data_IF_345625929849
#
_entry.id   IF_345625929849
#
_cell.length_a   1.000
_cell.length_b   1.000
_cell.length_c   1.000
_cell.angle_alpha   90.00
_cell.angle_beta   90.00
_cell.angle_gamma   90.00
#
_symmetry.space_group_name_H-M   'P 1'
#
loop_
_entity.id
_entity.type
_entity.pdbx_description
1 polymer ?
#
# COMPACT_ATOMS: atom_id res chain seq x y z
N UNK A 1 -43.72 3.94 1.20
CA UNK A 1 -43.48 2.70 1.40
C UNK A 1 -42.15 2.58 0.32
N UNK A 2 -41.11 2.57 1.28
CA UNK A 2 -39.80 2.60 0.18
C UNK A 2 -39.94 1.16 -0.59
N UNK A 3 -40.11 1.18 -2.24
CA UNK A 3 -39.74 -0.30 -2.74
C UNK A 3 -37.77 -0.76 -2.77
N UNK A 4 -38.00 -1.83 -1.83
CA UNK A 4 -37.11 -2.51 -1.69
C UNK A 4 -36.14 -2.24 -2.52
N UNK A 5 -35.08 -2.11 -2.90
CA UNK A 5 -33.90 -2.25 -3.94
C UNK A 5 -33.44 -3.54 -3.85
N UNK A 6 -32.33 -4.12 -4.83
CA UNK A 6 -31.67 -5.22 -5.20
C UNK A 6 -30.53 -4.72 -4.09
N UNK A 7 -29.94 -5.53 -3.59
CA UNK A 7 -28.66 -5.82 -2.59
C UNK A 7 -27.66 -5.08 -3.42
N UNK A 8 -27.04 -4.47 -2.61
CA UNK A 8 -25.40 -4.12 -3.81
C UNK A 8 -24.36 -5.35 -4.24
N UNK A 9 -24.13 -5.26 -5.63
CA UNK A 9 -23.30 -6.21 -5.65
C UNK A 9 -21.97 -5.54 -5.84
N UNK A 10 -20.58 -6.07 -5.54
CA UNK A 10 -19.60 -5.94 -6.08
C UNK A 10 -19.09 -6.41 -7.06
N UNK A 11 -18.35 -5.94 -7.94
CA UNK A 11 -18.10 -7.09 -8.68
C UNK A 11 -16.45 -6.35 -9.49
N UNK A 12 -16.25 -5.26 -8.88
CA UNK A 12 -14.51 -5.52 -9.10
C UNK A 12 -13.94 -4.42 -8.50
N UNK A 13 -12.57 -4.25 -7.75
CA UNK A 13 -12.17 -3.64 -7.28
C UNK A 13 -10.63 -3.16 -8.10
N UNK A 14 -10.40 -2.18 -7.55
CA UNK A 14 -8.91 -1.63 -8.57
C UNK A 14 -8.29 -0.54 -7.57
N UNK A 15 -7.04 -1.08 -7.06
CA UNK A 15 -6.45 -2.36 -7.38
C UNK A 15 -6.87 -3.45 -6.28
N UNK A 16 -6.52 -4.00 -6.83
CA UNK A 16 -7.05 -5.75 -6.00
C UNK A 16 -6.29 -6.12 -5.18
N UNK A 17 -5.25 -5.50 -4.73
CA UNK A 17 -4.00 -5.65 -3.83
C UNK A 17 -3.40 -4.05 -3.75
N UNK A 18 -2.96 -3.94 -1.93
CA UNK A 18 -2.08 -3.29 -1.76
C UNK A 18 -2.02 -3.13 -0.02
N UNK A 19 -1.22 -2.03 0.03
CA UNK A 19 -1.21 -1.64 1.72
C UNK A 19 -2.32 -0.94 2.20
N UNK A 20 -2.58 -0.82 4.02
CA UNK A 20 -3.33 -0.07 4.74
C UNK A 20 -2.92 1.64 3.84
N UNK A 21 -4.17 2.16 3.94
CA UNK A 21 -4.35 3.30 3.51
C UNK A 21 -4.25 3.39 1.91
N UNK A 22 -4.30 2.42 0.48
CA UNK A 22 -4.23 2.08 -0.29
C UNK A 22 -5.42 2.76 -1.30
N UNK A 23 -5.49 3.74 -1.93
CA UNK A 23 -6.73 4.23 -2.26
C UNK A 23 -7.19 3.64 -3.10
N UNK A 24 -8.57 2.83 -3.24
CA UNK A 24 -9.28 1.99 -3.78
C UNK A 24 -10.78 2.33 -4.93
N UNK A 25 -10.72 2.05 -5.73
CA UNK A 25 -12.30 2.35 -6.47
C UNK A 25 -12.59 0.79 -6.64
N UNK A 26 -14.01 1.09 -5.92
CA UNK A 26 -15.03 -0.16 -5.92
C UNK A 26 -15.89 -0.07 -6.93
N UNK A 27 -16.12 -1.17 -7.67
CA UNK A 27 -17.37 -1.48 -8.65
C UNK A 27 -18.14 -2.26 -8.59
N UNK A 28 -19.75 -1.86 -9.14
CA UNK A 28 -20.09 -2.61 -9.26
C UNK A 28 -21.83 -2.62 -9.38
N UNK A 29 -23.00 -3.12 -8.97
CA UNK A 29 -23.93 -2.77 -9.12
C UNK A 29 -24.80 -2.28 -7.40
N UNK A 30 -25.57 -1.58 -7.79
CA UNK A 30 -26.66 -1.34 -6.74
C UNK A 30 -26.11 -0.88 -5.59
N UNK A 31 -24.71 -0.02 -5.55
CA UNK A 31 -23.85 0.48 -4.59
C UNK A 31 -24.54 1.90 -3.97
N UNK A 32 -26.09 1.88 -4.01
CA UNK A 32 -26.31 2.98 -3.50
C UNK A 32 -27.02 3.78 -4.62
N UNK A 33 -28.65 4.95 -3.78
CA UNK A 33 -28.66 5.46 -5.04
C UNK A 33 -28.71 7.43 -4.88
N UNK A 34 -27.45 7.15 -3.84
CA UNK A 34 -26.79 8.89 -3.58
C UNK A 34 -25.78 8.30 -2.32
N UNK A 35 -25.25 9.52 -1.92
CA UNK A 35 -24.32 9.43 -0.97
C UNK A 35 -24.50 9.16 0.35
N UNK A 36 -26.13 9.55 0.74
CA UNK A 36 -26.67 9.74 2.22
C UNK A 36 -27.58 8.27 2.07
N UNK A 37 -27.82 7.44 1.14
CA UNK A 37 -27.86 6.27 1.20
C UNK A 37 -26.93 4.89 1.66
N UNK A 38 -25.71 5.12 1.58
CA UNK A 38 -24.31 4.53 1.66
C UNK A 38 -24.08 4.74 3.20
N UNK A 39 -24.82 3.46 4.11
CA UNK A 39 -24.26 3.46 5.43
C UNK A 39 -23.28 2.51 5.79
N UNK A 40 -22.75 1.88 5.08
CA UNK A 40 -21.02 1.16 5.46
C UNK A 40 -20.81 0.67 4.44
N UNK A 41 -19.29 0.29 4.51
CA UNK A 41 -18.76 0.03 3.79
C UNK A 41 -17.73 -1.05 4.26
N UNK A 42 -17.53 -1.90 4.37
CA UNK A 42 -15.78 -2.87 5.27
C UNK A 42 -15.64 -3.62 4.14
N UNK A 43 -14.11 -3.40 4.22
CA UNK A 43 -12.94 -4.59 3.23
C UNK A 43 -12.04 -4.79 4.21
N UNK A 44 -12.28 -6.12 4.21
CA UNK A 44 -10.72 -6.91 4.66
C UNK A 44 -11.23 -6.83 6.41
N UNK A 45 -12.58 -6.73 6.65
CA UNK A 45 -13.06 -6.59 8.19
C UNK A 45 -13.17 -5.30 8.72
N UNK A 46 -12.54 -4.51 7.97
CA UNK A 46 -12.17 -3.08 8.28
C UNK A 46 -13.37 -1.90 7.74
N UNK A 47 -14.55 -1.15 8.98
CA UNK A 47 -14.37 -0.50 8.34
C UNK A 47 -14.18 1.39 7.72
N UNK A 48 -14.30 1.01 6.33
CA UNK A 48 -13.97 1.96 5.19
C UNK A 48 -15.06 3.18 5.05
N UNK A 49 -15.96 3.54 5.64
CA UNK A 49 -17.28 4.05 4.99
C UNK A 49 -16.86 5.73 6.02
N UNK A 50 -15.86 5.88 6.46
CA UNK A 50 -15.53 7.31 6.88
C UNK A 50 -14.38 8.03 5.51
N UNK A 51 -13.99 7.80 5.26
CA UNK A 51 -13.25 7.57 3.57
C UNK A 51 -13.73 7.12 2.30
N UNK A 52 -15.06 6.84 2.25
CA UNK A 52 -15.84 6.22 1.68
C UNK A 52 -16.37 7.82 0.56
N UNK A 53 -16.29 7.91 -0.87
CA UNK A 53 -16.88 8.54 -1.26
C UNK A 53 -17.50 7.85 -2.52
N UNK A 54 -18.90 8.29 -2.30
CA UNK A 54 -19.57 7.72 -3.47
C UNK A 54 -19.68 8.65 -4.91
N UNK A 55 -19.59 8.21 -5.59
CA UNK A 55 -19.19 8.46 -7.01
C UNK A 55 -20.59 8.57 -7.89
N UNK A 56 -21.23 7.16 -7.95
CA UNK A 56 -22.38 6.67 -8.41
C UNK A 56 -22.85 5.40 -8.13
N UNK A 57 -24.48 5.11 -8.69
CA UNK A 57 -24.58 3.40 -8.21
C UNK A 57 -24.23 2.52 -8.51
N UNK A 58 -22.92 2.63 -9.72
CA UNK A 58 -21.95 1.58 -9.66
C UNK A 58 -20.39 1.69 -8.88
N UNK A 59 -20.22 2.96 -8.50
CA UNK A 59 -18.68 3.31 -8.19
C UNK A 59 -18.87 3.59 -6.82
N UNK A 60 -17.86 3.45 -5.76
CA UNK A 60 -17.67 4.22 -4.63
C UNK A 60 -15.75 4.32 -4.64
N UNK A 61 -15.30 5.12 -4.09
CA UNK A 61 -14.05 5.13 -4.05
C UNK A 61 -13.29 5.29 -2.44
N UNK A 62 -12.92 4.61 -2.09
CA UNK A 62 -12.13 4.77 -0.62
C UNK A 62 -10.87 4.29 -0.32
N UNK A 63 -10.52 4.56 0.92
CA UNK A 63 -9.00 3.98 1.36
C UNK A 63 -9.45 2.76 2.05
N UNK A 64 -8.46 1.78 2.05
CA UNK A 64 -8.62 0.56 2.80
C UNK A 64 -7.92 0.82 4.11
N UNK A 65 -8.62 0.12 5.02
CA UNK A 65 -8.10 0.37 6.45
C UNK A 65 -7.29 -0.87 6.89
N UNK A 66 -6.61 -1.00 7.67
CA UNK A 66 -5.86 -2.24 8.73
C UNK A 66 -6.77 -3.49 8.80
N UNK A 67 -6.26 -4.43 7.82
CA UNK A 67 -7.04 -5.38 8.34
C UNK A 67 -7.39 -6.31 9.31
N UNK A 68 -8.30 -6.73 9.56
CA UNK A 68 -9.46 -7.30 10.73
C UNK A 68 -9.06 -8.58 10.34
N UNK A 69 -9.48 -8.93 9.19
CA UNK A 69 -9.32 -10.31 8.49
C UNK A 69 -8.35 -10.57 7.54
N UNK A 70 -8.37 -12.13 7.16
CA UNK A 70 -7.51 -12.50 6.33
C UNK A 70 -8.43 -12.52 4.72
N UNK A 71 -9.64 -12.51 5.03
CA UNK A 71 -10.80 -13.28 3.53
C UNK A 71 -10.45 -12.34 2.56
N UNK A 72 -10.00 -11.32 2.83
CA UNK A 72 -10.11 -9.77 1.97
C UNK A 72 -11.79 -9.62 1.56
N UNK A 73 -12.82 -10.30 2.45
CA UNK A 73 -14.31 -9.69 2.00
C UNK A 73 -14.43 -8.02 1.59
N UNK A 74 -15.46 -8.27 0.87
CA UNK A 74 -15.82 -6.18 0.32
C UNK A 74 -17.21 -6.17 0.81
N UNK A 75 -17.92 -5.74 1.62
CA UNK A 75 -19.02 -5.33 2.02
C UNK A 75 -19.88 -4.23 2.25
N UNK A 76 -20.92 -3.76 0.94
CA UNK A 76 -21.22 -2.68 0.62
C UNK A 76 -22.73 -2.83 1.51
N UNK A 77 -23.29 -2.02 2.28
CA UNK A 77 -24.30 -1.94 2.70
C UNK A 77 -25.07 -0.38 2.48
N UNK A 78 -26.35 -0.59 2.19
CA UNK A 78 -27.08 0.76 1.69
C UNK A 78 -28.39 0.65 2.65
N UNK A 79 -29.22 1.97 2.63
CA UNK A 79 -30.10 2.19 3.32
C UNK A 79 -31.25 1.45 2.32
N UNK A 80 -31.32 0.94 1.31
CA UNK A 80 -31.77 0.90 0.12
C UNK A 80 -32.41 -0.47 -0.17
N UNK A 81 -30.94 -1.62 0.03
CA UNK A 81 -30.94 -2.54 -0.61
C UNK A 81 -30.21 -3.74 0.67
N UNK A 82 -30.02 -2.44 1.66
CA UNK A 82 -29.48 -3.82 2.36
C UNK A 82 -27.84 -4.03 2.71
N UNK A 83 -27.44 -5.21 2.96
CA UNK A 83 -26.18 -5.81 2.70
C UNK A 83 -26.24 -6.29 1.03
N UNK A 84 -24.80 -5.77 1.27
CA UNK A 84 -24.36 -6.41 -0.41
C UNK A 84 -23.51 -7.45 -0.33
N UNK A 85 -23.27 -8.27 -1.23
CA UNK A 85 -22.15 -9.51 -1.17
C UNK A 85 -20.86 -8.79 -2.67
N UNK A 86 -20.09 -9.47 -2.36
CA UNK A 86 -18.86 -8.82 -2.95
C UNK A 86 -18.33 -10.78 -3.58
N UNK A 87 -18.63 -10.34 -5.12
CA UNK A 87 -17.60 -11.78 -6.32
C UNK A 87 -15.86 -11.70 -6.25
N UNK A 88 -15.31 -10.60 -6.01
CA UNK A 88 -14.23 -10.41 -5.49
C UNK A 88 -13.32 -9.97 -4.24
N UNK A 89 -12.51 -9.99 -4.27
CA UNK A 89 -11.71 -10.08 -2.87
C UNK A 89 -10.71 -8.73 -3.10
N UNK A 90 -10.24 -7.98 -2.17
CA UNK A 90 -9.16 -7.37 -1.83
C UNK A 90 -7.71 -8.01 -0.99
N UNK A 91 -6.78 -8.14 -1.30
CA UNK A 91 -5.73 -8.77 -1.07
C UNK A 91 -4.83 -7.62 -0.18
N UNK A 92 -4.80 -7.51 1.14
CA UNK A 92 -4.00 -6.39 2.33
C UNK A 92 -2.67 -6.77 1.59
N UNK A 93 -1.91 -6.66 1.35
CA UNK A 93 -0.48 -6.49 1.61
C UNK A 93 -0.01 -6.25 3.14
N UNK A 94 1.08 -6.66 4.14
CA UNK A 94 1.89 -6.38 4.89
C UNK A 94 2.55 -5.30 4.31
N UNK A 95 2.64 -4.23 4.97
CA UNK A 95 4.05 -3.52 5.06
C UNK A 95 5.21 -4.30 5.85
N UNK A 96 6.03 -4.55 5.11
CA UNK A 96 7.61 -4.90 5.63
C UNK A 96 8.18 -4.34 6.46
N UNK A 97 7.96 -4.56 8.07
CA UNK A 97 9.02 -3.61 8.72
C UNK A 97 10.46 -4.08 8.23
N UNK A 98 10.43 -2.93 7.08
CA UNK A 98 12.18 -3.06 6.80
C UNK A 98 13.10 -3.25 8.44
N UNK A 99 14.13 -4.48 8.04
CA UNK A 99 14.64 -4.49 9.28
C UNK A 99 16.13 -3.68 8.87
N UNK A 100 16.93 -3.31 9.76
CA UNK A 100 18.18 -2.88 9.53
C UNK A 100 19.40 -3.26 9.12
N UNK A 101 19.10 -4.67 8.90
CA UNK A 101 20.07 -5.34 7.85
C UNK A 101 19.35 -5.75 6.30
N UNK A 102 18.06 -5.12 6.03
CA UNK A 102 17.68 -5.39 4.60
C UNK A 102 18.22 -4.55 3.98
N UNK A 103 18.48 -5.24 2.58
CA UNK A 103 19.27 -3.69 1.55
C UNK A 103 18.17 -3.04 1.25
N UNK A 104 19.39 -1.93 0.93
CA UNK A 104 18.15 -0.54 0.31
C UNK A 104 18.59 -0.64 -1.28
N UNK A 105 17.70 -0.69 -2.14
CA UNK A 105 17.73 -0.31 -3.63
C UNK A 105 18.55 1.12 -3.62
N UNK A 106 18.40 2.11 -2.86
CA UNK A 106 19.16 3.35 -3.23
C UNK A 106 20.87 3.38 -3.22
N UNK A 107 20.91 3.56 -5.04
CA UNK A 107 22.12 3.72 -5.45
C UNK A 107 22.70 5.24 -4.61
N UNK A 108 23.54 5.01 -3.48
CA UNK A 108 24.56 5.90 -3.11
C UNK A 108 25.73 5.81 -4.35
N UNK A 109 25.82 7.67 -4.81
CA UNK A 109 26.87 7.75 -5.77
C UNK A 109 27.71 7.76 -5.29
N UNK A 110 28.64 7.15 -5.30
CA UNK A 110 30.11 7.43 -4.38
C UNK A 110 30.40 8.57 -5.25
N UNK A 111 30.27 9.70 -4.33
CA UNK A 111 31.36 10.83 -4.79
C UNK A 111 32.55 10.66 -4.60
N UNK A 112 33.22 10.44 -5.77
CA UNK A 112 34.61 10.28 -5.98
C UNK A 112 34.98 11.84 -5.99
N UNK A 113 35.60 11.72 -4.75
CA UNK A 113 36.28 12.78 -4.21
C UNK A 113 37.61 13.17 -4.69
N UNK A 114 38.34 12.65 -5.13
CA UNK A 114 39.23 12.32 -5.41
C UNK A 114 39.14 12.36 -7.28
N UNK A 115 39.38 13.36 -8.14
CA UNK A 115 39.50 13.30 -9.34
C UNK A 115 39.90 14.53 -9.63
N UNK A 116 41.05 14.92 -9.60
CA UNK A 116 41.18 15.81 -10.82
C UNK A 116 43.25 15.91 -11.39
N UNK A 117 44.45 14.68 -10.51
CA UNK A 117 45.09 14.20 -11.35
C UNK A 117 45.52 13.36 -11.45
N UNK A 118 45.74 12.90 -12.56
CA UNK A 118 47.08 11.55 -13.37
C UNK A 118 46.85 10.15 -13.32
N UNK A 119 45.88 10.06 -14.13
CA UNK A 119 46.72 8.81 -14.94
C UNK A 119 45.37 7.05 -14.75
N UNK A 120 45.74 6.43 -16.07
CA UNK A 120 44.97 5.65 -16.51
C UNK A 120 45.31 4.41 -15.93
N UNK A 121 44.01 3.58 -15.49
CA UNK A 121 43.84 2.46 -15.25
C UNK A 121 44.15 1.85 -14.32
N UNK A 122 43.59 1.48 -13.54
CA UNK A 122 43.44 0.23 -12.41
C UNK A 122 42.04 0.58 -11.59
N UNK A 123 40.96 -0.12 -11.85
CA UNK A 123 39.81 -0.39 -10.65
C UNK A 123 40.33 -1.39 -9.58
N UNK A 124 40.61 -0.32 -8.69
CA UNK A 124 40.98 -0.98 -6.97
C UNK A 124 39.84 -1.36 -6.30
N UNK A 125 39.90 -2.55 -6.21
CA UNK A 125 39.10 -2.95 -5.24
C UNK A 125 38.47 -2.60 -3.65
N UNK A 126 37.67 -2.65 -3.34
CA UNK A 126 37.36 -1.71 -2.09
C UNK A 126 37.59 -1.85 -1.04
N UNK A 127 38.46 -3.64 -0.76
CA UNK A 127 39.39 -3.87 0.11
C UNK A 127 40.87 -3.65 0.87
N UNK A 128 40.48 -2.60 -0.75
CA UNK A 128 42.61 -1.92 -0.56
C UNK A 128 42.60 -0.90 0.04
N UNK A 129 41.19 -0.42 0.21
CA UNK A 129 41.24 0.88 1.10
C UNK A 129 41.42 0.64 2.63
N UNK A 130 41.48 -0.31 3.57
CA UNK A 130 41.28 -0.27 4.74
C UNK A 130 42.74 0.41 5.15
N UNK A 131 42.84 2.04 6.11
CA UNK A 131 43.97 2.16 6.76
C UNK A 131 45.02 1.22 7.60
N UNK A 132 45.73 0.76 7.40
CA UNK A 132 46.78 0.31 7.54
C UNK A 132 46.82 -0.05 9.21
N UNK A 133 46.35 1.27 10.11
CA UNK A 133 46.58 1.96 11.28
C UNK A 133 45.24 2.37 11.83
N UNK A 134 44.31 1.51 11.68
CA UNK A 134 42.80 2.31 12.22
C UNK A 134 43.19 2.89 13.56
N UNK A 135 43.90 3.09 14.64
CA UNK A 135 43.94 3.32 15.64
C UNK A 135 44.96 4.27 16.65
N UNK A 136 46.30 4.48 15.48
CA UNK A 136 47.04 5.09 15.24
C UNK A 136 47.76 5.18 16.57
N UNK A 137 48.17 4.34 17.13
CA UNK A 137 49.05 3.71 18.02
C UNK A 137 50.68 3.62 17.57
N UNK A 138 51.62 4.76 17.61
CA UNK A 138 52.67 4.10 17.36
C UNK A 138 53.43 3.78 18.62
N UNK A 139 54.27 2.45 18.36
CA UNK A 139 54.78 1.90 19.39
C UNK A 139 56.44 3.03 19.34
N UNK A 140 56.46 3.26 20.09
CA UNK A 140 58.19 4.25 20.67
C UNK A 140 58.71 2.60 20.99
N UNK A 141 59.77 2.77 21.02
CA UNK A 141 61.41 1.93 21.46
C UNK A 141 61.92 3.03 21.83
#
# INVERSE_FOLDING_TARGET
MSRVRQPPLVTGISPNEGTSWTKVTIRGENLGTGPADLVGLSICGHNCLLTAEWMSASKIVCRVGPAKDDKGEIIVSTKSGGHGTSTVSFKLLKAEKIGILDQSAVWVDEMNYYDMRTDRYKGISPLSLRPSNPLGIDFDK
#
